data_IF_009986679170
#
_entry.id   IF_009986679170
#
_cell.length_a   1.000
_cell.length_b   1.000
_cell.length_c   1.000
_cell.angle_alpha   90.00
_cell.angle_beta   90.00
_cell.angle_gamma   90.00
#
_symmetry.space_group_name_H-M   'P 1'
#
loop_
_entity.id
_entity.type
_entity.pdbx_description
1 polymer ?
#
# COMPACT_ATOMS: atom_id res chain seq x y z
N UNK A 1 -5.32 4.82 3.36
CA UNK A 1 -4.51 3.70 2.83
C UNK A 1 -4.52 4.04 1.67
N UNK A 2 -5.24 4.62 0.37
CA UNK A 2 -4.48 4.86 -0.98
C UNK A 2 -3.42 5.25 -1.49
N UNK A 3 -3.10 6.83 -0.59
CA UNK A 3 -1.27 6.87 -0.95
C UNK A 3 -0.77 5.52 -0.87
N UNK A 4 -0.89 5.20 0.49
CA UNK A 4 0.56 3.60 0.56
C UNK A 4 0.30 2.55 -0.59
N UNK A 5 -1.27 2.26 -0.99
CA UNK A 5 -1.41 1.16 -1.87
C UNK A 5 -0.61 1.93 -3.43
N UNK A 6 -1.14 3.15 -4.06
CA UNK A 6 -0.39 3.58 -4.81
C UNK A 6 1.24 3.64 -4.85
N UNK A 7 1.72 4.72 -3.76
CA UNK A 7 2.70 4.37 -3.43
C UNK A 7 4.07 3.42 -3.77
N UNK A 8 3.12 2.28 -3.08
CA UNK A 8 4.17 0.96 -3.21
C UNK A 8 3.87 0.33 -4.65
N UNK A 9 2.68 0.07 -5.13
CA UNK A 9 2.37 -0.42 -6.39
C UNK A 9 2.75 -0.22 -7.41
N UNK A 10 2.70 1.04 -8.01
CA UNK A 10 3.60 1.43 -9.46
C UNK A 10 5.23 1.49 -9.08
N UNK A 11 5.94 1.91 -7.96
CA UNK A 11 7.36 1.11 -7.63
C UNK A 11 7.58 -0.04 -8.09
N UNK A 12 7.06 -0.90 -6.97
CA UNK A 12 7.08 -2.12 -7.46
C UNK A 12 7.17 -3.07 -8.72
N UNK A 13 6.11 -2.59 -9.47
CA UNK A 13 5.70 -2.95 -10.97
C UNK A 13 6.46 -2.72 -11.46
N UNK A 14 6.99 -1.17 -11.69
CA UNK A 14 8.03 -0.47 -12.74
C UNK A 14 9.33 -0.92 -12.53
N UNK A 15 9.91 -1.26 -11.15
CA UNK A 15 10.93 -1.55 -10.94
C UNK A 15 11.74 -2.66 -10.23
N UNK A 16 10.65 -3.35 -9.33
CA UNK A 16 10.86 -4.19 -8.91
C UNK A 16 9.42 -5.66 -9.70
N UNK A 17 9.35 -5.54 -10.69
CA UNK A 17 7.97 -6.43 -10.73
C UNK A 17 7.89 -7.96 -10.72
N UNK A 18 8.98 -8.73 -10.05
CA UNK A 18 9.60 -10.02 -9.89
C UNK A 18 8.52 -10.03 -8.18
N UNK A 19 8.55 -9.02 -7.37
CA UNK A 19 8.67 -8.90 -6.16
C UNK A 19 6.68 -9.43 -6.43
N UNK A 20 5.77 -8.61 -7.05
CA UNK A 20 4.88 -8.49 -7.23
C UNK A 20 4.05 -9.26 -8.20
N UNK A 21 4.58 -10.12 -9.32
CA UNK A 21 4.26 -10.33 -10.32
C UNK A 21 4.55 -12.05 -9.62
N UNK A 22 3.10 -13.12 -9.93
CA UNK A 22 3.89 -14.29 -9.76
C UNK A 22 4.79 -14.83 -10.70
N UNK A 23 5.93 -15.75 -10.92
CA UNK A 23 6.28 -16.76 -11.71
C UNK A 23 5.49 -16.88 -12.88
N UNK A 24 5.94 -16.27 -13.83
CA UNK A 24 4.84 -16.88 -15.15
C UNK A 24 5.66 -18.25 -15.45
N UNK A 25 4.60 -19.56 -15.85
CA UNK A 25 4.92 -20.25 -16.89
C UNK A 25 4.94 -19.90 -18.10
N UNK A 26 6.45 -20.18 -18.36
CA UNK A 26 6.64 -19.54 -19.87
C UNK A 26 6.15 -19.96 -20.93
N UNK A 27 4.52 -19.45 -21.37
CA UNK A 27 4.89 -19.55 -22.63
C UNK A 27 5.27 -18.56 -23.66
N UNK A 28 5.79 -18.87 -24.33
CA UNK A 28 6.83 -17.54 -25.43
C UNK A 28 6.04 -16.50 -26.40
N UNK A 29 4.75 -16.43 -26.24
CA UNK A 29 3.81 -15.52 -27.00
C UNK A 29 3.22 -14.58 -25.95
N UNK A 30 3.12 -14.70 -24.69
CA UNK A 30 2.65 -13.89 -23.23
C UNK A 30 3.58 -12.86 -23.12
N UNK A 31 3.57 -11.68 -23.66
CA UNK A 31 4.75 -10.68 -23.43
C UNK A 31 3.91 -10.33 -21.69
N UNK A 32 4.56 -10.23 -20.73
CA UNK A 32 4.66 -9.88 -19.80
C UNK A 32 3.72 -10.32 -18.88
N UNK A 33 3.99 -11.16 -17.76
CA UNK A 33 2.86 -11.47 -16.71
C UNK A 33 1.69 -10.59 -16.73
N UNK A 34 0.34 -11.42 -16.60
CA UNK A 34 -1.28 -10.99 -17.26
C UNK A 34 -1.29 -9.67 -16.66
N UNK A 35 -1.14 -8.29 -17.57
CA UNK A 35 -0.75 -7.13 -17.08
C UNK A 35 -2.50 -6.94 -16.74
N UNK A 36 -2.59 -6.29 -15.60
CA UNK A 36 -3.61 -5.65 -15.45
C UNK A 36 -4.56 -4.54 -16.67
N UNK A 37 -5.75 -4.85 -17.42
CA UNK A 37 -5.64 -3.61 -18.26
C UNK A 37 -6.08 -2.12 -17.47
N UNK A 38 -5.14 -1.36 -18.16
CA UNK A 38 -4.47 -0.35 -17.45
C UNK A 38 -5.47 0.66 -17.04
N UNK A 39 -7.09 0.72 -17.70
CA UNK A 39 -8.16 0.93 -17.18
C UNK A 39 -8.53 0.87 -15.69
N UNK A 40 -8.38 -0.44 -15.38
CA UNK A 40 -8.22 -1.38 -13.91
C UNK A 40 -7.50 -1.26 -13.14
N UNK A 41 -6.08 -1.06 -13.90
CA UNK A 41 -4.87 -0.59 -13.13
C UNK A 41 -5.12 0.90 -12.24
N UNK A 42 -5.69 2.12 -13.43
CA UNK A 42 -5.91 3.35 -12.87
C UNK A 42 -7.04 3.48 -11.77
N UNK A 43 -8.34 2.64 -12.15
CA UNK A 43 -9.30 2.59 -11.24
C UNK A 43 -9.23 1.86 -9.65
N UNK A 44 -8.40 0.74 -9.93
CA UNK A 44 -7.84 0.48 -8.49
C UNK A 44 -7.10 1.27 -7.91
N UNK A 45 -5.55 2.09 -8.52
CA UNK A 45 -4.61 2.83 -8.05
C UNK A 45 -4.74 3.87 -7.90
N UNK A 46 -5.25 4.71 -8.96
CA UNK A 46 -4.85 6.37 -9.51
C UNK A 46 -6.35 6.82 -9.10
N UNK A 47 -7.37 6.36 -9.36
CA UNK A 47 -8.47 7.31 -8.67
C UNK A 47 -8.87 7.05 -7.54
N UNK A 48 -8.64 6.51 -6.52
CA UNK A 48 -8.89 6.20 -5.08
C UNK A 48 -8.47 7.19 -4.38
N UNK A 49 -6.94 7.01 -4.92
CA UNK A 49 -5.68 8.23 -4.74
C UNK A 49 -6.29 9.64 -4.53
N UNK A 50 -6.98 9.69 -6.17
CA UNK A 50 -7.07 11.56 -6.27
C UNK A 50 -8.44 11.99 -5.74
N UNK A 51 -9.32 11.05 -5.50
CA UNK A 51 -10.88 11.38 -4.98
C UNK A 51 -10.16 11.68 -3.25
N UNK A 52 -9.42 10.91 -2.50
CA UNK A 52 -9.29 11.27 -1.00
C UNK A 52 -8.13 12.41 -1.35
N UNK A 53 -7.36 12.67 -2.28
CA UNK A 53 -6.62 13.87 -1.85
C UNK A 53 -7.62 15.35 -2.56
N UNK A 54 -8.57 15.39 -3.57
CA UNK A 54 -9.49 15.99 -3.57
C UNK A 54 -10.46 16.29 -2.60
N UNK A 55 -11.04 15.42 -1.56
CA UNK A 55 -11.52 15.37 -0.21
C UNK A 55 -10.62 16.39 0.61
N UNK A 56 -9.53 15.63 0.76
CA UNK A 56 -8.67 15.90 1.86
C UNK A 56 -8.10 17.22 1.42
N UNK A 57 -8.15 18.26 0.66
CA UNK A 57 -7.75 19.29 0.34
C UNK A 57 -8.79 20.65 0.28
N UNK A 58 -9.94 19.99 -0.48
CA UNK A 58 -11.71 20.92 -0.74
C UNK A 58 -12.32 20.96 0.35
N UNK A 59 -12.51 19.73 1.09
CA UNK A 59 -13.36 19.73 1.57
C UNK A 59 -13.14 19.07 3.28
N UNK A 60 -11.96 18.70 3.68
CA UNK A 60 -11.68 18.66 4.89
C UNK A 60 -10.95 19.93 5.52
N UNK A 61 -11.29 20.10 6.77
CA UNK A 61 -10.38 21.13 7.20
C UNK A 61 -8.98 20.23 7.90
N UNK A 62 -8.44 21.64 7.86
CA UNK A 62 -6.52 21.56 8.44
C UNK A 62 -6.98 20.70 10.01
N UNK A 63 -6.21 19.27 10.03
CA UNK A 63 -6.27 18.68 11.10
C UNK A 63 -5.47 19.44 12.04
N UNK A 64 -5.36 19.50 13.03
CA UNK A 64 -4.45 20.25 13.93
C UNK A 64 -3.75 19.12 14.22
N UNK A 65 -2.19 20.62 14.66
CA UNK A 65 -0.97 20.00 14.88
C UNK A 65 -0.93 18.64 16.16
N UNK A 66 -1.21 18.92 17.26
CA UNK A 66 -1.86 17.94 18.02
C UNK A 66 -2.16 16.16 17.73
N UNK A 67 -3.38 16.59 16.48
CA UNK A 67 -3.48 15.45 16.27
C UNK A 67 -2.81 14.49 15.16
N UNK A 68 -2.25 15.44 14.63
CA UNK A 68 -1.30 14.83 13.83
C UNK A 68 -0.10 14.36 14.19
N UNK A 69 -0.06 14.53 15.50
CA UNK A 69 1.35 13.67 16.07
C UNK A 69 0.90 12.31 17.81
N UNK A 70 -0.80 12.75 17.73
CA UNK A 70 -1.16 11.97 18.50
C UNK A 70 -2.00 11.04 17.99
N UNK A 71 -2.89 11.35 17.33
CA UNK A 71 -3.97 10.46 16.74
C UNK A 71 -3.75 9.59 15.65
N UNK A 72 -2.89 10.70 14.70
CA UNK A 72 -2.69 9.53 13.26
C UNK A 72 -1.59 8.63 13.80
N UNK A 73 -0.89 8.51 14.19
CA UNK A 73 0.14 7.54 14.55
C UNK A 73 -0.53 6.46 15.22
N UNK A 74 -1.25 7.11 16.17
CA UNK A 74 -2.14 5.84 17.12
C UNK A 74 -3.15 5.03 16.23
N UNK A 75 -3.53 5.68 15.37
CA UNK A 75 -4.81 5.38 14.02
C UNK A 75 -4.02 4.37 13.15
N UNK A 76 -2.66 4.63 12.73
CA UNK A 76 -1.71 4.31 11.86
C UNK A 76 -1.59 2.69 12.40
N UNK A 77 -0.52 3.03 13.47
CA UNK A 77 -0.28 1.65 14.37
C UNK A 77 -1.52 0.64 14.32
N UNK A 78 -2.84 1.21 15.13
CA UNK A 78 -4.08 0.30 14.96
C UNK A 78 -4.22 -0.43 13.71
N UNK A 79 -4.31 0.43 12.96
CA UNK A 79 -4.75 -0.14 11.66
C UNK A 79 -3.68 -1.22 11.29
N UNK A 80 -2.50 -0.49 11.26
CA UNK A 80 -1.52 -1.37 10.28
C UNK A 80 -1.33 -2.69 11.18
N UNK A 81 -1.37 -2.81 12.45
CA UNK A 81 -1.37 -3.97 13.16
C UNK A 81 -2.02 -4.97 12.64
N UNK A 82 -3.50 -4.15 12.88
CA UNK A 82 -4.76 -4.85 12.35
C UNK A 82 -4.16 -5.89 10.81
N UNK A 83 -4.26 -4.86 10.34
CA UNK A 83 -4.51 -5.38 8.66
C UNK A 83 -3.22 -6.51 8.66
N UNK A 84 -1.97 -5.98 9.20
CA UNK A 84 -0.78 -7.46 9.02
C UNK A 84 -1.67 -7.99 9.58
N UNK A 85 -1.89 -8.48 10.95
CA UNK A 85 -2.15 -9.30 11.60
C UNK A 85 -3.49 -10.36 10.50
N UNK A 86 -4.32 -9.60 10.14
CA UNK A 86 -5.56 -10.28 8.96
C UNK A 86 -4.97 -10.80 7.49
N UNK A 87 -3.73 -10.31 7.11
CA UNK A 87 -3.05 -10.89 6.40
C UNK A 87 -2.27 -11.89 6.39
N UNK A 88 -1.58 -12.14 7.71
CA UNK A 88 -0.88 -13.13 7.75
C UNK A 88 -2.10 -14.52 8.28
N UNK A 89 -3.15 -14.26 8.79
CA UNK A 89 -3.77 -15.58 8.99
C UNK A 89 -4.47 -15.57 7.60
N UNK A 90 -4.85 -14.87 6.50
CA UNK A 90 -5.47 -15.38 5.30
C UNK A 90 -3.97 -16.29 4.61
N UNK A 91 -3.31 -15.87 4.79
CA UNK A 91 -1.91 -16.75 4.69
C UNK A 91 -1.89 -18.25 4.87
N UNK A 92 -2.03 -18.17 6.39
CA UNK A 92 -2.72 -19.41 6.71
C UNK A 92 -3.26 -20.11 6.31
N UNK A 93 -4.20 -19.82 5.64
CA UNK A 93 -5.67 -20.54 5.37
C UNK A 93 -5.81 -20.42 3.99
N UNK A 94 -4.77 -20.16 2.73
CA UNK A 94 -4.27 -19.93 1.45
C UNK A 94 -2.69 -20.25 1.29
N UNK A 95 -1.80 -20.71 2.23
CA UNK A 95 -0.87 -21.13 2.26
C UNK A 95 0.31 -20.16 1.64
N UNK A 96 -0.09 -19.04 0.83
CA UNK A 96 0.48 -17.95 -0.15
C UNK A 96 0.07 -16.60 0.43
N UNK A 97 1.16 -15.35 0.40
CA UNK A 97 0.51 -14.47 0.57
C UNK A 97 -0.25 -14.03 -1.02
N UNK A 98 -1.00 -12.91 -1.14
CA UNK A 98 -1.49 -12.46 -2.33
C UNK A 98 -0.10 -11.98 -3.09
N UNK A 99 1.03 -11.16 -2.66
CA UNK A 99 2.43 -11.13 -3.22
C UNK A 99 3.64 -12.40 -3.18
N UNK A 100 4.13 -12.41 -4.06
CA UNK A 100 5.44 -13.38 -3.74
C UNK A 100 6.50 -12.68 -3.09
N UNK A 101 6.97 -11.24 -2.86
CA UNK A 101 7.67 -11.09 -1.63
C UNK A 101 7.55 -11.44 0.01
N UNK A 102 6.29 -11.52 -0.18
CA UNK A 102 5.71 -11.38 1.32
C UNK A 102 5.82 -12.95 1.56
N UNK A 103 5.49 -14.10 0.39
CA UNK A 103 5.37 -15.29 0.34
C UNK A 103 6.79 -15.93 1.02
N UNK A 104 8.11 -16.05 0.65
CA UNK A 104 9.57 -16.17 0.28
C UNK A 104 10.11 -15.04 1.32
N UNK A 105 9.27 -14.33 1.97
CA UNK A 105 10.40 -13.80 2.95
C UNK A 105 10.20 -14.29 4.63
N UNK A 106 10.76 -14.31 5.32
CA UNK A 106 11.11 -14.83 6.49
C UNK A 106 10.47 -13.67 6.98
N UNK A 107 9.63 -14.29 8.53
CA UNK A 107 8.16 -13.38 9.40
C UNK A 107 9.24 -12.00 9.65
N UNK A 108 10.48 -11.71 10.24
CA UNK A 108 10.98 -10.69 10.48
C UNK A 108 11.25 -9.82 9.60
N UNK A 109 11.36 -9.92 8.42
CA UNK A 109 11.18 -8.99 7.15
C UNK A 109 9.72 -8.86 6.66
N UNK A 110 9.05 -9.50 6.60
CA UNK A 110 7.80 -9.26 6.96
C UNK A 110 7.20 -7.75 7.89
N UNK A 111 7.75 -8.00 8.83
CA UNK A 111 7.37 -7.16 9.99
C UNK A 111 7.80 -6.16 10.05
N UNK A 112 9.21 -5.93 8.99
CA UNK A 112 9.66 -4.96 8.70
C UNK A 112 9.72 -3.70 7.65
N UNK A 113 8.43 -4.89 6.42
CA UNK A 113 7.55 -4.22 5.67
C UNK A 113 6.74 -3.29 5.90
N UNK A 114 6.05 -4.16 6.88
CA UNK A 114 4.86 -3.84 7.42
C UNK A 114 5.08 -2.57 8.54
N UNK A 115 6.46 -2.52 9.05
CA UNK A 115 6.94 -1.06 9.82
C UNK A 115 6.77 0.10 8.60
N UNK A 116 7.84 -0.15 7.63
CA UNK A 116 8.21 0.68 6.91
C UNK A 116 7.12 1.11 6.06
N UNK A 117 5.95 0.37 5.67
CA UNK A 117 4.77 0.84 5.31
C UNK A 117 4.27 1.57 5.56
N UNK A 118 3.81 1.70 7.15
CA UNK A 118 3.07 2.10 8.25
C UNK A 118 3.92 3.56 8.26
N UNK A 119 5.12 3.85 8.24
CA UNK A 119 5.94 4.62 8.42
C UNK A 119 5.68 5.59 6.98
N UNK A 120 5.90 5.31 6.22
CA UNK A 120 5.37 5.93 4.96
C UNK A 120 3.79 6.47 4.50
N UNK A 121 2.86 5.53 5.21
CA UNK A 121 1.61 6.15 5.93
C UNK A 121 1.75 7.60 6.19
N UNK A 122 2.41 7.25 7.71
CA UNK A 122 2.52 8.20 8.77
C UNK A 122 3.30 9.70 8.15
N UNK A 123 4.45 9.45 7.22
CA UNK A 123 5.11 10.30 6.30
C UNK A 123 4.19 11.08 5.82
N UNK A 124 3.21 10.69 4.97
CA UNK A 124 2.60 11.31 3.91
C UNK A 124 1.62 12.09 4.25
N UNK A 125 0.37 11.56 5.72
CA UNK A 125 -0.75 12.12 5.78
C UNK A 125 0.39 13.27 6.24
N UNK A 126 1.41 13.54 7.23
CA UNK A 126 1.87 14.46 8.15
C UNK A 126 2.52 15.46 6.84
N UNK A 127 2.97 15.05 6.15
CA UNK A 127 3.20 16.03 4.91
C UNK A 127 2.10 16.69 3.59
N UNK A 128 0.98 15.99 3.94
CA UNK A 128 -0.15 16.29 3.05
C UNK A 128 -0.97 17.79 3.77
N UNK A 129 -0.81 17.29 5.56
CA UNK A 129 -1.60 18.13 6.34
C UNK A 129 -0.83 19.56 6.71
N UNK A 130 0.25 19.15 6.53
CA UNK A 130 1.45 20.24 6.20
C UNK A 130 1.33 21.43 5.21
N UNK A 131 1.26 20.94 3.95
CA UNK A 131 0.52 21.39 2.60
C UNK A 131 -0.81 22.19 2.76
N UNK A 132 -2.14 21.26 3.61
CA UNK A 132 -3.13 22.03 3.13
C UNK A 132 -3.41 23.12 4.06
N UNK A 133 -4.04 23.98 3.55
CA UNK A 133 -3.99 25.25 4.17
C UNK A 133 -4.91 25.34 5.19
#
# INVERSE_FOLDING_TARGET
MEFIITSIYWPLLLFLPHLILPPTDVSPTAGLAPTLPLQVDLALHAIPLLTVLVDFFVFEPKFPRIYAHTAAPAAIVAFSVWYASFVEYCATLNGTFPYPFLTYSPFAVRVMIYTAVAGIGLGCFRTLNALHA
#
